data_IF_655206448299
#
_entry.id   IF_655206448299
#
_cell.length_a   1.000
_cell.length_b   1.000
_cell.length_c   1.000
_cell.angle_alpha   90.00
_cell.angle_beta   90.00
_cell.angle_gamma   90.00
#
_symmetry.space_group_name_H-M   'P 1'
#
loop_
_entity.id
_entity.type
_entity.pdbx_description
1 polymer ?
#
# COMPACT_ATOMS: atom_id res chain seq x y z
N UNK A 1 4.44 14.28 -4.40
CA UNK A 1 5.42 13.23 -4.58
C UNK A 1 6.96 12.95 -3.76
N UNK A 2 6.67 12.90 -2.51
CA UNK A 2 7.31 12.48 -1.20
C UNK A 2 8.27 11.17 -1.08
N UNK A 3 8.92 10.66 -2.23
CA UNK A 3 9.81 9.96 -2.49
C UNK A 3 10.99 9.79 -1.27
N UNK A 4 10.77 8.87 -0.64
CA UNK A 4 11.59 8.63 1.06
C UNK A 4 13.19 7.99 0.09
N UNK A 5 14.28 8.46 -0.04
CA UNK A 5 15.40 7.40 -0.33
C UNK A 5 14.95 6.20 -0.42
N UNK A 6 15.43 5.35 -1.43
CA UNK A 6 15.09 3.91 -1.02
C UNK A 6 13.31 3.95 -1.82
N UNK A 7 12.79 4.66 -1.82
CA UNK A 7 10.85 4.15 -2.36
C UNK A 7 11.20 3.17 -3.58
N UNK A 8 10.23 2.23 -3.17
CA UNK A 8 9.99 1.01 -3.92
C UNK A 8 9.30 1.78 -5.92
N UNK A 9 8.82 2.81 -5.24
CA UNK A 9 8.16 3.42 -6.63
C UNK A 9 9.25 4.27 -7.39
N UNK A 10 10.65 4.84 -7.07
CA UNK A 10 11.42 5.36 -7.74
C UNK A 10 12.38 3.87 -8.58
N UNK A 11 11.97 2.50 -8.51
CA UNK A 11 12.65 1.42 -8.44
C UNK A 11 11.34 1.04 -9.91
N UNK A 12 10.04 1.28 -10.13
CA UNK A 12 9.25 0.85 -10.77
C UNK A 12 8.42 -0.30 -9.71
N UNK A 13 8.81 -0.79 -8.90
CA UNK A 13 8.31 -1.69 -8.22
C UNK A 13 7.26 -1.40 -7.57
N UNK A 14 6.77 -0.61 -7.16
CA UNK A 14 5.38 -0.37 -6.26
C UNK A 14 3.90 0.43 -7.13
N UNK A 15 2.91 0.58 -6.27
CA UNK A 15 1.88 1.00 -6.77
C UNK A 15 1.24 1.50 -6.13
N UNK A 16 0.51 2.79 -6.21
CA UNK A 16 -1.11 2.81 -4.99
C UNK A 16 -1.68 2.78 -5.56
N UNK A 17 -2.78 1.71 -4.63
CA UNK A 17 -4.28 1.37 -5.70
C UNK A 17 -5.24 1.91 -5.10
N UNK A 18 -6.36 2.79 -5.91
CA UNK A 18 -7.40 3.17 -4.91
C UNK A 18 -9.00 2.52 -6.41
N UNK A 19 -10.01 1.91 -5.77
CA UNK A 19 -10.98 1.28 -6.23
C UNK A 19 -11.96 1.91 -5.63
N UNK A 20 -12.58 2.95 -6.50
CA UNK A 20 -13.57 2.97 -6.15
C UNK A 20 -15.09 1.94 -5.42
N UNK A 21 -15.45 2.16 -4.83
CA UNK A 21 -16.91 1.27 -4.08
C UNK A 21 -16.26 0.21 -3.32
N UNK A 22 -14.74 -0.20 -3.02
CA UNK A 22 -14.20 -1.15 -2.11
C UNK A 22 -13.32 -0.21 -1.21
N UNK A 23 -13.70 -1.28 0.14
CA UNK A 23 -13.06 -0.52 1.23
C UNK A 23 -11.59 -1.01 1.35
N UNK A 24 -10.56 -0.37 1.90
CA UNK A 24 -9.10 0.11 2.02
C UNK A 24 -8.65 -1.74 2.71
N UNK A 25 -9.69 -2.05 3.72
CA UNK A 25 -9.34 -3.41 3.72
C UNK A 25 -9.37 -4.36 2.98
N UNK A 26 -10.64 -4.37 2.95
CA UNK A 26 -10.61 -5.45 1.56
C UNK A 26 -9.64 -5.04 0.23
N UNK A 27 -9.36 -4.40 -0.54
CA UNK A 27 -8.27 -4.12 -1.28
C UNK A 27 -7.39 -4.66 -0.81
N UNK A 28 -6.90 -4.46 0.28
CA UNK A 28 -5.44 -4.90 0.69
C UNK A 28 -5.45 -6.58 1.08
N UNK A 29 -6.05 -7.60 1.37
CA UNK A 29 -6.62 -8.71 1.43
C UNK A 29 -6.71 -9.16 -0.16
N UNK A 30 -7.37 -8.21 -1.16
CA UNK A 30 -7.03 -8.84 -2.33
C UNK A 30 -5.48 -8.87 -3.03
N UNK A 31 -5.03 -7.48 -2.40
CA UNK A 31 -3.39 -7.62 -3.05
C UNK A 31 -2.54 -8.78 -2.31
N UNK A 32 -3.03 -9.22 -0.78
CA UNK A 32 -2.05 -10.40 -0.52
C UNK A 32 -2.61 -11.66 -1.33
N UNK A 33 -4.11 -12.09 -1.56
CA UNK A 33 -4.41 -12.73 -2.33
C UNK A 33 -4.08 -12.71 -4.08
N UNK A 34 -3.18 -12.16 -4.40
CA UNK A 34 -2.55 -11.38 -5.65
C UNK A 34 -1.08 -11.54 -5.54
N UNK A 35 -0.90 -12.17 -4.22
CA UNK A 35 0.87 -12.36 -3.92
C UNK A 35 1.52 -11.18 -3.94
N UNK A 36 1.18 -9.90 -3.20
CA UNK A 36 2.42 -8.87 -2.99
C UNK A 36 3.06 -9.17 -1.67
N UNK A 37 4.23 -8.66 -1.46
CA UNK A 37 4.91 -8.91 -0.65
C UNK A 37 5.05 -7.57 0.30
N UNK A 38 4.85 -6.76 -0.37
CA UNK A 38 4.81 -5.07 0.49
C UNK A 38 3.21 -4.83 0.24
N UNK A 39 2.83 -4.20 1.75
CA UNK A 39 1.34 -3.60 1.46
C UNK A 39 1.01 -3.14 2.70
N UNK A 40 0.74 -2.25 2.47
CA UNK A 40 0.56 -0.56 3.22
C UNK A 40 -0.92 -0.23 3.31
N UNK A 41 -1.56 -0.24 4.37
CA UNK A 41 -3.18 0.10 3.94
C UNK A 41 -3.32 1.72 4.42
N UNK A 42 -3.76 2.64 3.87
CA UNK A 42 -4.04 3.94 4.24
C UNK A 42 -5.60 4.44 4.20
N UNK A 43 -6.38 4.00 5.36
CA UNK A 43 -8.01 4.19 5.16
C UNK A 43 -7.94 5.65 5.52
N UNK A 44 -7.47 6.60 5.74
CA UNK A 44 -7.69 8.08 5.71
C UNK A 44 -7.76 8.50 4.33
N UNK A 45 -6.64 7.65 3.84
CA UNK A 45 -6.36 8.60 2.13
C UNK A 45 -7.07 7.97 1.37
N UNK A 46 -7.64 6.89 1.56
CA UNK A 46 -8.09 5.44 0.63
C UNK A 46 -7.40 5.63 -0.03
N UNK A 47 -6.44 4.43 0.22
CA UNK A 47 -5.57 3.38 -0.60
C UNK A 47 -4.67 2.48 -0.19
N UNK A 48 -4.48 1.70 -1.06
CA UNK A 48 -3.60 0.60 -0.65
C UNK A 48 -2.36 0.62 -1.29
N UNK A 49 -1.01 0.95 -0.73
CA UNK A 49 0.37 0.75 -1.23
C UNK A 49 0.59 -0.61 -1.47
N UNK A 50 1.12 -0.97 -2.29
CA UNK A 50 1.72 -2.49 -2.85
C UNK A 50 2.79 -2.36 -3.22
N UNK A 51 3.60 -3.31 -3.22
CA UNK A 51 5.13 -3.75 -3.61
C UNK A 51 5.74 -5.24 -3.82
N UNK A 52 6.42 -4.83 -4.58
CA UNK A 52 7.06 -6.75 -4.77
C UNK A 52 8.49 -6.74 -4.49
N UNK A 53 8.61 -6.42 -2.57
CA UNK A 53 9.91 -6.19 -1.82
C UNK A 53 9.97 -7.76 -1.49
N UNK A 54 11.06 -7.75 -1.71
CA UNK A 54 11.77 -9.48 -1.28
C UNK A 54 11.40 -9.60 -0.03
N UNK A 55 11.34 -8.92 1.06
CA UNK A 55 10.96 -9.78 2.60
C UNK A 55 9.46 -9.20 2.82
N UNK A 56 8.57 -10.18 3.18
CA UNK A 56 7.21 -9.74 2.93
C UNK A 56 6.91 -8.57 4.30
N UNK A 57 5.95 -7.60 3.90
CA UNK A 57 6.07 -6.59 5.04
C UNK A 57 4.49 -5.98 5.04
N UNK A 58 3.55 -5.86 6.08
CA UNK A 58 1.95 -5.21 6.43
C UNK A 58 2.79 -4.07 7.05
N UNK A 59 2.17 -2.84 6.89
CA UNK A 59 1.72 -1.56 7.70
C UNK A 59 0.33 -0.90 7.30
N UNK A 60 0.22 -0.31 8.58
CA UNK A 60 -1.37 0.50 8.25
C UNK A 60 -0.68 2.18 8.60
N UNK A 61 -1.53 2.96 7.93
CA UNK A 61 -0.85 4.60 7.96
C UNK A 61 -2.15 4.66 9.48
N UNK A 62 -0.91 5.30 10.32
CA UNK A 62 -2.01 5.36 11.32
C UNK A 62 -2.87 7.09 11.48
N UNK A 63 -3.78 6.77 11.91
CA UNK A 63 -4.83 8.09 11.89
C UNK A 63 -3.82 9.70 12.34
N UNK A 64 -4.54 10.40 11.46
CA UNK A 64 -3.73 11.82 11.69
C UNK A 64 -4.49 12.53 12.85
N UNK A 65 -3.67 12.67 14.16
CA UNK A 65 -4.20 13.21 15.21
C UNK A 65 -4.51 14.42 15.05
N UNK A 66 -5.94 14.97 14.89
CA UNK A 66 -6.63 16.52 15.25
C UNK A 66 -6.19 17.13 16.15
#
# INVERSE_FOLDING_TARGET
MGGVADSYHIKGMAADIRVPGLVVAELGRLAEQAGFEGIGTYPTQVFVHVDIRYNSARWEAQPVKR
#
